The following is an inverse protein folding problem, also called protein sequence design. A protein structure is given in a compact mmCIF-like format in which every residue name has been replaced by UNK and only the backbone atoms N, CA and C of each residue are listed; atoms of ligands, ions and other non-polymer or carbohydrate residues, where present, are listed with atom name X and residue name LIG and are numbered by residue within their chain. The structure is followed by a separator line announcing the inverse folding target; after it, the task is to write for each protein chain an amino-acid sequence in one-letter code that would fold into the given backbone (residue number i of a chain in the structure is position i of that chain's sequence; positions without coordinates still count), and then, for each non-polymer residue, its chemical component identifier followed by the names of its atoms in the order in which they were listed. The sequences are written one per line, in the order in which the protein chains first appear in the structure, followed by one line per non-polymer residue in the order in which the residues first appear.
data_IF_779959453481
#
_entry.id   IF_779959453481
#
_cell.length_a   1.000
_cell.length_b   1.000
_cell.length_c   1.000
_cell.angle_alpha   90.00
_cell.angle_beta   90.00
_cell.angle_gamma   90.00
#
_symmetry.space_group_name_H-M   'P 1'
#
loop_
_entity.id
_entity.type
_entity.pdbx_description
1 polymer ?
#
# COMPACT_ATOMS: atom_id res chain seq x y z
N UNK A 1 -4.62 13.90 18.93
CA UNK A 1 -5.45 13.98 17.99
C UNK A 1 -6.24 15.15 18.10
N UNK A 2 -6.55 16.05 17.32
CA UNK A 2 -8.09 17.42 17.56
C UNK A 2 -8.85 16.69 17.46
N UNK A 3 -9.62 16.83 18.64
CA UNK A 3 -11.13 16.28 19.67
C UNK A 3 -11.87 16.37 17.83
N UNK A 4 -12.24 17.01 17.22
CA UNK A 4 -12.78 17.43 16.07
C UNK A 4 -12.66 16.31 15.09
N UNK A 5 -10.94 16.09 14.72
CA UNK A 5 -10.58 14.87 13.91
C UNK A 5 -11.19 13.39 14.72
N UNK A 6 -11.12 13.17 15.51
CA UNK A 6 -11.62 12.01 16.37
C UNK A 6 -12.89 11.44 16.28
N UNK A 7 -13.96 12.65 16.29
CA UNK A 7 -15.44 12.48 16.11
C UNK A 7 -15.53 12.19 14.64
N UNK A 8 -14.67 13.16 13.39
CA UNK A 8 -14.93 12.34 12.48
C UNK A 8 -14.70 11.06 11.68
N UNK A 9 -13.77 10.88 12.26
CA UNK A 9 -12.39 9.34 12.63
C UNK A 9 -14.12 8.39 13.02
N UNK A 10 -14.72 8.38 14.19
CA UNK A 10 -15.64 8.11 14.57
C UNK A 10 -16.87 7.69 13.84
N UNK A 11 -17.60 8.88 13.00
CA UNK A 11 -18.20 8.49 11.94
C UNK A 11 -18.07 7.86 11.08
N UNK A 12 -17.17 7.78 10.65
CA UNK A 12 -16.44 7.13 9.12
C UNK A 12 -16.42 5.61 9.26
N UNK A 13 -16.06 5.62 10.77
CA UNK A 13 -15.79 4.22 11.03
C UNK A 13 -17.07 3.13 11.24
N UNK A 14 -18.20 4.47 12.09
CA UNK A 14 -19.56 3.63 12.07
C UNK A 14 -20.57 3.46 10.87
N UNK A 15 -20.10 4.47 9.86
CA UNK A 15 -20.55 4.23 8.55
C UNK A 15 -20.28 3.32 7.53
N UNK A 16 -18.91 3.04 7.59
CA UNK A 16 -18.04 1.33 7.51
C UNK A 16 -18.86 0.48 7.81
N UNK A 17 -18.88 -0.12 9.14
CA UNK A 17 -19.13 -0.53 10.10
C UNK A 17 -20.78 -1.22 9.30
N UNK A 18 -21.82 -0.02 8.86
CA UNK A 18 -23.26 -0.15 8.65
C UNK A 18 -23.23 -0.95 7.05
N UNK A 19 -22.42 -0.76 6.20
CA UNK A 19 -21.93 -0.97 5.04
C UNK A 19 -21.19 -2.46 4.76
N UNK A 20 -20.19 -2.64 5.99
CA UNK A 20 -19.26 -4.17 5.49
C UNK A 20 -20.07 -5.29 6.09
N UNK A 21 -21.23 -5.56 6.93
CA UNK A 21 -21.93 -6.31 7.32
C UNK A 21 -21.01 -7.54 8.22
N UNK A 22 -20.00 -7.23 8.21
CA UNK A 22 -18.96 -8.27 8.98
C UNK A 22 -18.55 -7.11 10.61
N UNK A 23 -18.36 -8.22 11.58
CA UNK A 23 -18.17 -7.15 13.03
C UNK A 23 -16.94 -6.44 12.73
N UNK A 24 -16.83 -5.60 12.97
CA UNK A 24 -15.43 -4.39 13.25
C UNK A 24 -14.39 -4.88 13.60
N UNK A 25 -14.47 -5.62 14.79
CA UNK A 25 -13.39 -6.57 15.45
C UNK A 25 -12.75 -7.59 14.76
N UNK A 26 -13.48 -8.37 13.62
CA UNK A 26 -12.73 -9.11 12.62
C UNK A 26 -12.02 -8.66 11.60
N UNK A 27 -12.60 -7.28 11.15
CA UNK A 27 -11.71 -6.58 10.38
C UNK A 27 -10.50 -5.86 10.76
N UNK A 28 -10.37 -5.16 12.38
CA UNK A 28 -10.07 -3.73 12.86
C UNK A 28 -9.28 -4.79 13.73
N UNK A 29 -9.21 -5.66 14.13
CA UNK A 29 -9.37 -6.39 15.61
C UNK A 29 -10.06 -5.72 16.88
N UNK A 30 -8.99 -5.98 18.11
CA UNK A 30 -9.44 -5.06 19.49
C UNK A 30 -9.44 -3.20 18.81
N UNK A 31 -10.14 -2.98 19.63
CA UNK A 31 -10.49 -1.52 20.01
C UNK A 31 -9.30 -0.86 20.21
N UNK A 32 -9.05 -1.20 21.16
CA UNK A 32 -7.53 -0.66 21.72
C UNK A 32 -6.33 -0.79 21.26
N UNK A 33 -5.75 -2.02 20.20
CA UNK A 33 -4.79 -2.23 19.51
C UNK A 33 -4.74 -0.94 18.52
N UNK A 34 -6.37 -0.68 17.88
CA UNK A 34 -6.45 0.19 16.52
C UNK A 34 -6.14 1.49 16.96
N UNK A 35 -6.71 1.83 18.25
CA UNK A 35 -6.76 3.25 18.90
C UNK A 35 -5.03 3.69 19.15
N UNK A 36 -4.34 2.44 19.44
CA UNK A 36 -2.82 2.80 19.40
C UNK A 36 -2.11 2.93 18.59
N UNK A 37 -2.62 1.88 17.22
CA UNK A 37 -1.89 2.19 15.94
C UNK A 37 -2.82 3.49 15.35
N UNK A 38 -3.66 4.22 15.81
CA UNK A 38 -4.00 5.72 15.01
C UNK A 38 -3.08 6.59 15.86
N UNK A 39 -3.21 6.68 17.22
CA UNK A 39 -2.49 7.48 17.87
C UNK A 39 -1.10 7.38 18.21
N UNK A 40 -0.16 6.37 17.97
CA UNK A 40 1.43 6.14 17.68
C UNK A 40 1.69 6.91 16.04
N UNK A 41 0.27 7.57 15.35
CA UNK A 41 0.72 8.57 14.00
C UNK A 41 1.52 9.48 14.38
N UNK A 42 0.97 10.09 15.82
CA UNK A 42 1.14 11.40 15.99
C UNK A 42 2.59 11.21 17.02
N UNK A 43 2.97 10.26 17.32
CA UNK A 43 3.98 9.90 17.82
C UNK A 43 5.42 9.91 17.38
N UNK A 44 5.55 9.54 15.97
CA UNK A 44 6.15 8.93 15.13
C UNK A 44 7.08 10.08 14.63
N UNK A 45 6.98 11.30 14.88
CA UNK A 45 7.74 12.42 15.14
C UNK A 45 8.94 12.77 16.00
N UNK A 46 9.01 11.98 16.64
CA UNK A 46 9.90 11.39 17.29
C UNK A 46 10.86 10.43 16.92
N UNK A 47 11.85 10.88 15.83
CA UNK A 47 13.00 10.05 15.59
C UNK A 47 13.75 10.06 17.10
N UNK A 48 13.57 8.89 17.66
CA UNK A 48 14.34 8.85 18.78
C UNK A 48 15.42 9.22 18.53
N UNK A 49 16.03 10.28 19.46
CA UNK A 49 17.41 10.67 19.17
C UNK A 49 18.54 8.88 19.41
N UNK A 50 19.52 8.78 19.09
CA UNK A 50 20.39 8.33 19.26
C UNK A 50 20.66 7.29 19.92
N UNK A 51 19.68 6.44 20.44
CA UNK A 51 19.36 5.14 21.43
C UNK A 51 20.26 3.97 20.54
N UNK A 52 21.10 3.15 21.26
CA UNK A 52 21.54 2.31 20.55
C UNK A 52 20.80 1.03 20.44
N UNK A 53 19.26 0.98 20.14
CA UNK A 53 18.63 0.60 18.92
C UNK A 53 18.69 0.24 17.83
N UNK A 54 17.49 -0.89 17.34
CA UNK A 54 17.65 -1.04 15.41
C UNK A 54 16.87 0.55 15.28
N UNK A 55 17.22 0.68 13.93
CA UNK A 55 16.25 1.81 13.33
C UNK A 55 14.77 1.30 13.09
N UNK A 56 13.57 1.79 13.36
CA UNK A 56 12.26 1.43 12.99
C UNK A 56 11.99 2.49 11.96
N UNK A 57 11.13 2.03 11.20
CA UNK A 57 10.33 2.83 10.37
C UNK A 57 9.62 2.10 9.34
N UNK A 58 8.14 2.77 9.37
CA UNK A 58 6.69 2.63 8.53
C UNK A 58 6.60 3.25 7.74
N UNK A 59 5.93 2.92 6.53
CA UNK A 59 6.20 3.23 5.20
C UNK A 59 4.69 2.18 4.47
N UNK A 60 4.16 3.15 3.59
CA UNK A 60 3.12 2.71 2.56
C UNK A 60 3.62 3.13 1.18
N UNK A 61 2.87 1.78 0.13
CA UNK A 61 3.41 1.96 -1.35
C UNK A 61 1.52 1.76 -1.88
N UNK A 62 1.83 1.98 -2.95
CA UNK A 62 0.79 1.72 -4.00
C UNK A 62 1.51 0.11 -4.59
N UNK A 63 0.55 -0.89 -4.39
CA UNK A 63 0.40 -2.10 -5.13
C UNK A 63 1.30 -2.35 -6.75
N UNK A 64 1.20 -1.33 -6.79
CA UNK A 64 2.51 -1.28 -8.61
C UNK A 64 3.93 -0.50 -8.26
N UNK A 65 4.10 -0.09 -7.05
CA UNK A 65 5.23 0.50 -6.58
C UNK A 65 5.97 -0.36 -5.79
N UNK A 66 4.92 -1.29 -4.85
CA UNK A 66 5.28 -2.07 -3.08
C UNK A 66 6.50 -2.84 -3.67
N UNK A 67 6.84 -3.59 -4.82
CA UNK A 67 7.56 -4.55 -5.03
C UNK A 67 9.12 -3.68 -5.07
N UNK A 68 9.06 -2.96 -6.11
CA UNK A 68 10.25 -2.34 -6.37
C UNK A 68 10.66 -1.41 -5.08
N UNK A 69 10.17 -0.99 -4.40
CA UNK A 69 10.55 -0.05 -3.42
C UNK A 69 10.76 -1.09 -1.96
N UNK A 70 10.71 -2.08 -2.05
CA UNK A 70 10.43 -3.30 -1.15
C UNK A 70 11.94 -3.93 -1.34
N UNK A 71 12.11 -4.03 -2.82
CA UNK A 71 13.57 -4.58 -3.50
C UNK A 71 14.52 -3.77 -3.01
N UNK A 72 14.28 -2.05 -3.38
CA UNK A 72 15.15 -1.35 -3.06
C UNK A 72 15.72 -0.99 -1.53
N UNK A 73 14.44 -0.97 -0.91
CA UNK A 73 15.09 -0.96 0.60
C UNK A 73 15.58 -2.02 0.71
N UNK A 74 15.37 -3.14 0.60
CA UNK A 74 16.33 -4.50 0.89
C UNK A 74 17.36 -4.64 0.79
N UNK A 75 17.86 -3.88 -0.22
CA UNK A 75 19.22 -3.69 -0.50
C UNK A 75 19.99 -2.88 -0.20
N UNK A 76 19.19 -1.85 0.65
CA UNK A 76 19.87 -0.75 1.27
C UNK A 76 20.04 -1.50 2.90
N UNK A 77 19.20 -3.16 3.33
CA UNK A 77 19.29 -3.24 4.70
C UNK A 77 18.24 -2.72 5.58
N UNK A 78 17.57 -3.04 4.93
CA UNK A 78 15.98 -2.78 5.19
C UNK A 78 15.37 -4.20 5.56
N UNK A 79 14.65 -4.74 6.94
CA UNK A 79 14.37 -5.80 7.30
C UNK A 79 12.74 -5.52 6.85
N UNK A 80 11.76 -5.92 6.48
CA UNK A 80 10.15 -5.57 6.86
C UNK A 80 9.74 -6.65 7.44
N UNK A 81 9.70 -6.33 8.39
CA UNK A 81 9.40 -7.34 10.05
C UNK A 81 7.74 -7.95 9.68
N UNK A 82 6.94 -6.97 9.57
CA UNK A 82 5.51 -7.48 9.49
C UNK A 82 4.53 -6.65 8.39
N UNK A 83 3.93 -6.77 7.74
CA UNK A 83 2.38 -6.03 7.45
C UNK A 83 1.50 -5.44 8.41
N UNK A 84 1.41 -4.50 9.07
CA UNK A 84 0.72 -3.91 9.79
C UNK A 84 -1.25 -3.89 8.61
N UNK A 85 -2.16 -3.84 9.83
CA UNK A 85 -3.60 -4.06 9.51
C UNK A 85 -3.88 -2.92 8.68
N UNK A 86 -3.38 -2.10 8.20
CA UNK A 86 -3.46 -0.58 7.35
C UNK A 86 -2.70 -1.18 6.37
N UNK A 87 -2.23 -2.72 6.06
CA UNK A 87 -1.29 -2.37 4.58
C UNK A 87 0.17 -1.94 4.43
N UNK A 88 0.28 -1.14 5.46
CA UNK A 88 1.71 -0.40 5.82
C UNK A 88 2.97 -1.50 6.08
N UNK A 89 4.25 -1.62 5.67
CA UNK A 89 5.36 -1.62 5.87
C UNK A 89 5.78 -1.49 6.95
N UNK A 90 6.16 -2.11 8.12
CA UNK A 90 6.78 -2.12 9.38
C UNK A 90 8.19 -2.11 9.34
N UNK A 91 9.22 -1.55 8.65
CA UNK A 91 11.34 -1.99 8.80
C UNK A 91 11.63 -1.81 9.80
N UNK A 92 12.45 -2.34 9.87
CA UNK A 92 13.61 -2.72 11.04
C UNK A 92 14.88 -2.71 10.06
N UNK A 93 16.44 -1.90 10.61
CA UNK A 93 17.46 -2.20 10.10
C UNK A 93 18.58 -2.21 11.56
N UNK A 94 18.97 -2.94 11.36
CA UNK A 94 20.20 -3.38 12.44
C UNK A 94 21.61 -2.43 11.69
N UNK A 95 21.76 -1.87 12.93
CA UNK A 95 23.12 -0.73 12.53
C UNK A 95 24.74 -1.37 12.42
N UNK A 96 24.24 -2.72 13.65
CA UNK A 96 26.06 -3.29 13.85
C UNK A 96 25.84 -4.25 12.54
N UNK A 97 24.61 -5.17 12.21
CA UNK A 97 25.34 -5.90 10.98
C UNK A 97 23.91 -5.44 9.95
N UNK A 98 23.83 -4.68 9.30
CA UNK A 98 22.88 -4.23 7.99
C UNK A 98 22.65 -5.56 7.18
N UNK A 99 22.29 -6.25 6.88
CA UNK A 99 22.01 -7.43 6.17
C UNK A 99 20.90 -7.13 4.34
N UNK A 100 21.44 -7.43 3.59
CA UNK A 100 20.15 -7.70 2.50
C UNK A 100 19.09 -8.48 2.45
N UNK A 101 18.23 -7.96 2.37
CA UNK A 101 16.64 -8.55 1.70
C UNK A 101 16.76 -9.02 0.26
N UNK A 102 16.29 -10.26 0.30
CA UNK A 102 15.21 -10.06 -1.13
C UNK A 102 13.63 -10.40 -0.83
N UNK A 103 13.03 -9.90 -1.42
CA UNK A 103 11.70 -10.22 -1.23
C UNK A 103 10.95 -10.22 -2.25
N UNK A 104 9.41 -10.97 -2.27
CA UNK A 104 8.44 -11.61 -3.52
C UNK A 104 7.11 -11.54 -3.01
N UNK A 105 6.81 -10.66 -3.36
CA UNK A 105 4.80 -10.79 -3.65
C UNK A 105 4.68 -11.79 -4.64
N UNK A 106 3.16 -12.60 -3.61
CA UNK A 106 2.39 -13.66 -4.14
C UNK A 106 0.71 -13.51 -4.49
N UNK A 107 0.41 -13.87 -5.45
CA UNK A 107 -1.43 -13.80 -5.76
C UNK A 107 -1.75 -14.98 -5.14
N UNK A 108 -2.42 -15.11 -4.18
CA UNK A 108 -2.93 -16.32 -3.85
C UNK A 108 -4.73 -16.51 -3.02
N UNK A 109 -5.42 -17.32 -3.18
CA UNK A 109 -6.68 -17.54 -2.39
C UNK A 109 -6.35 -18.25 -1.77
N UNK A 110 -7.18 -18.11 -0.26
CA UNK A 110 -7.20 -18.46 1.28
C UNK A 110 -6.58 -20.07 0.90
N UNK A 111 -7.26 -21.45 0.26
CA UNK A 111 -6.87 -22.01 0.25
C UNK A 111 -5.84 -22.79 0.07
N UNK A 112 -4.94 -21.94 -1.49
CA UNK A 112 -4.03 -22.31 -1.85
C UNK A 112 -2.39 -21.42 -0.99
N UNK A 113 -2.92 -20.55 -0.21
CA UNK A 113 -2.00 -19.90 0.86
C UNK A 113 -1.07 -21.37 1.63
N UNK A 114 -1.52 -22.15 2.33
CA UNK A 114 -0.60 -22.86 3.28
C UNK A 114 0.54 -23.93 2.57
N UNK A 115 -0.10 -24.11 1.06
CA UNK A 115 0.78 -25.11 0.10
C UNK A 115 2.00 -24.15 -0.19
N UNK A 116 1.44 -23.34 -1.03
CA UNK A 116 2.49 -21.72 -1.16
C UNK A 116 3.38 -21.45 -0.19
N UNK A 117 2.88 -21.30 1.05
CA UNK A 117 4.05 -20.62 2.33
C UNK A 117 5.08 -22.30 2.37
N UNK A 118 3.94 -23.35 2.22
CA UNK A 118 5.18 -24.61 2.94
C UNK A 118 5.92 -24.60 1.81
N UNK A 119 6.07 -24.45 0.35
CA UNK A 119 7.08 -24.95 -0.64
C UNK A 119 7.86 -23.66 -0.46
N UNK A 120 7.70 -22.30 -0.22
CA UNK A 120 8.62 -21.19 -0.34
C UNK A 120 9.36 -21.58 1.27
N UNK A 121 8.84 -22.02 2.01
CA UNK A 121 9.71 -22.09 3.09
C UNK A 121 10.96 -22.92 3.03
N UNK A 122 10.81 -24.11 2.05
CA UNK A 122 11.84 -25.25 1.38
C UNK A 122 12.83 -24.43 0.80
N UNK A 123 13.05 -22.96 0.23
CA UNK A 123 13.64 -22.19 -0.70
C UNK A 123 14.15 -20.99 0.25
N UNK A 124 13.91 -20.77 1.42
CA UNK A 124 14.58 -20.14 2.67
C UNK A 124 13.61 -18.87 2.84
N UNK A 125 12.34 -19.07 2.46
CA UNK A 125 11.14 -17.63 2.51
C UNK A 125 10.28 -18.02 3.60
N UNK A 126 10.82 -16.38 3.93
CA UNK A 126 9.67 -16.63 5.18
C UNK A 126 8.46 -15.87 4.88
N UNK A 127 7.44 -16.37 5.15
CA UNK A 127 6.45 -15.18 5.26
C UNK A 127 6.47 -14.01 6.83
N UNK A 128 6.53 -12.88 5.84
CA UNK A 128 5.86 -11.62 6.88
C UNK A 128 4.34 -10.87 6.38
N UNK A 129 3.78 -10.86 6.25
CA UNK A 129 2.51 -10.44 5.34
C UNK A 129 1.64 -10.44 4.71
N UNK A 130 0.20 -10.37 5.01
CA UNK A 130 -0.72 -10.75 3.62
C UNK A 130 -2.12 -9.25 3.89
N UNK A 131 -2.02 -9.05 2.61
CA UNK A 131 -2.57 -7.84 2.68
C UNK A 131 -3.47 -8.14 1.30
N UNK A 132 -4.88 -8.44 1.74
CA UNK A 132 -6.22 -8.19 0.65
C UNK A 132 -5.46 -9.58 -0.19
N UNK A 133 -5.26 -9.73 -1.49
CA UNK A 133 -5.29 -11.08 -2.40
C UNK A 133 -3.58 -11.40 -2.23
N UNK A 134 -2.58 -10.47 -1.61
CA UNK A 134 -1.09 -10.19 -1.80
C UNK A 134 -0.95 -10.94 -0.75
N UNK A 135 0.31 -11.93 -0.47
CA UNK A 135 1.01 -12.80 0.52
C UNK A 135 2.28 -11.89 -0.24
N UNK A 136 3.06 -11.79 1.12
CA UNK A 136 4.72 -11.22 0.59
C UNK A 136 5.53 -12.61 1.65
N UNK A 137 7.20 -12.58 1.41
CA UNK A 137 8.22 -13.48 1.94
C UNK A 137 8.73 -12.29 1.61
N UNK A 138 9.78 -12.72 2.76
CA UNK A 138 11.19 -12.31 2.71
C UNK A 138 12.23 -13.64 2.86
N UNK A 139 13.64 -12.93 2.44
CA UNK A 139 14.85 -13.86 2.68
C UNK A 139 15.69 -13.53 3.01
N UNK A 140 16.70 -13.31 3.99
CA UNK A 140 18.13 -12.73 4.16
C UNK A 140 18.88 -13.24 2.56
N UNK A 141 19.66 -12.27 2.03
CA UNK A 141 20.49 -12.34 0.92
C UNK A 141 21.61 -13.35 1.52
N UNK A 142 21.79 -12.86 2.80
CA UNK A 142 22.98 -14.32 3.77
C UNK A 142 22.42 -15.53 3.14
N UNK A 143 21.45 -16.22 3.56
CA UNK A 143 21.52 -17.67 2.81
C UNK A 143 21.83 -18.11 1.80
N UNK A 144 21.90 -16.77 0.42
CA UNK A 144 21.88 -17.56 -0.97
C UNK A 144 23.58 -16.82 -1.08
N UNK A 145 24.32 -15.49 -0.83
CA UNK A 145 25.74 -15.10 -0.94
C UNK A 145 26.12 -15.30 0.50
N UNK A 146 25.80 -15.80 1.41
CA UNK A 146 26.83 -15.91 2.37
C UNK A 146 27.14 -14.06 2.94
N UNK A 147 27.91 -13.97 3.79
CA UNK A 147 28.54 -12.70 4.67
C UNK A 147 28.82 -12.02 3.44
N UNK A 148 28.79 -12.06 2.22
CA UNK A 148 28.78 -10.84 1.25
C UNK A 148 27.43 -10.05 1.48
N UNK A 149 26.54 -10.68 2.12
CA UNK A 149 24.83 -10.05 1.94
C UNK A 149 25.03 -8.94 2.94
N UNK A 150 26.09 -8.38 4.01
CA UNK A 150 26.20 -7.58 4.71
C UNK A 150 26.93 -6.40 3.64
N UNK A 151 26.21 -5.05 4.36
CA UNK A 151 26.42 -4.01 3.90
C UNK A 151 27.58 -3.67 5.21
N UNK A 152 28.11 -2.93 4.35
CA UNK A 152 29.58 -2.14 4.83
C UNK A 152 29.41 -0.76 5.34
N UNK A 153 28.36 -0.42 4.56
CA UNK A 153 28.04 1.64 4.59
C UNK A 153 26.76 1.62 4.05
N UNK A 154 25.58 1.62 5.59
CA UNK A 154 24.36 1.79 4.61
C UNK A 154 24.08 2.85 4.37
N UNK A 155 23.10 3.39 3.42
CA UNK A 155 22.95 4.55 3.19
C UNK A 155 22.01 5.00 4.29
N UNK A 156 22.08 6.85 4.44
CA UNK A 156 20.65 7.41 5.30
C UNK A 156 19.62 6.81 5.51
N UNK A 157 18.62 7.19 6.49
CA UNK A 157 17.18 6.30 6.48
C UNK A 157 16.09 7.35 5.66
N UNK A 158 15.54 7.05 4.44
CA UNK A 158 14.50 7.30 4.23
C UNK A 158 13.51 8.23 4.97
N UNK A 159 13.52 9.53 4.65
CA UNK A 159 12.59 10.51 5.40
C UNK A 159 10.95 10.32 4.68
N UNK A 160 10.84 10.00 3.49
CA UNK A 160 9.46 9.77 2.78
C UNK A 160 8.99 8.44 3.38
N UNK A 161 7.32 8.72 3.68
CA UNK A 161 6.21 7.25 4.28
C UNK A 161 5.49 6.83 3.17
N UNK A 162 5.32 7.67 2.22
CA UNK A 162 4.50 7.11 1.71
C UNK A 162 4.34 7.50 -0.25
N UNK A 163 4.22 6.51 -0.92
CA UNK A 163 4.70 6.41 -2.18
C UNK A 163 3.38 5.98 -2.85
N UNK A 164 2.66 6.88 -3.20
CA UNK A 164 1.33 6.65 -4.63
C UNK A 164 2.43 7.18 -5.58
N UNK A 165 1.60 6.45 -7.18
CA UNK A 165 2.45 6.90 -8.22
C UNK A 165 1.20 7.93 -8.39
N UNK A 166 1.39 9.39 -8.76
CA UNK A 166 0.95 10.43 -8.95
C UNK A 166 0.12 10.16 -10.20
N UNK A 167 -0.54 9.18 -10.61
CA UNK A 167 -1.34 8.80 -11.77
C UNK A 167 -2.88 8.25 -11.46
N UNK A 168 -2.24 7.37 -9.79
CA UNK A 168 -3.62 6.73 -9.55
C UNK A 168 -4.27 8.20 -9.11
N UNK A 169 -3.69 8.92 -8.26
CA UNK A 169 -4.38 10.37 -7.53
C UNK A 169 -5.45 10.80 -8.62
N UNK A 170 -4.59 11.08 -9.92
CA UNK A 170 -5.24 11.37 -11.28
C UNK A 170 -6.57 10.96 -11.61
N UNK A 171 -5.84 9.40 -11.85
CA UNK A 171 -7.40 8.63 -12.11
C UNK A 171 -8.31 8.93 -11.23
N UNK A 172 -7.99 8.48 -9.65
CA UNK A 172 -9.23 8.61 -9.01
C UNK A 172 -9.99 10.12 -8.54
N UNK A 173 -9.36 10.94 -9.32
CA UNK A 173 -9.61 12.19 -9.04
C UNK A 173 -10.48 12.82 -10.48
N UNK A 174 -10.38 11.99 -11.54
CA UNK A 174 -11.28 12.21 -12.80
C UNK A 174 -12.35 11.06 -12.47
N UNK A 175 -12.26 9.90 -11.11
CA UNK A 175 -13.37 9.42 -11.55
C UNK A 175 -14.49 9.82 -10.52
N UNK A 176 -13.68 10.57 -9.66
CA UNK A 176 -14.69 11.11 -8.48
C UNK A 176 -14.93 12.51 -9.30
N UNK A 177 -14.64 13.09 -10.35
CA UNK A 177 -15.25 14.17 -10.99
C UNK A 177 -16.24 13.36 -12.08
N UNK A 178 -16.48 12.59 -12.59
CA UNK A 178 -17.40 11.71 -13.13
C UNK A 178 -18.10 11.42 -12.33
N UNK A 179 -18.46 10.56 -11.54
CA UNK A 179 -18.89 10.81 -10.41
C UNK A 179 -19.68 11.83 -9.72
N UNK A 180 -19.28 12.90 -9.53
CA UNK A 180 -19.83 13.71 -9.17
C UNK A 180 -20.99 14.17 -10.45
N UNK A 181 -19.68 14.67 -11.21
CA UNK A 181 -20.86 15.25 -12.55
C UNK A 181 -22.31 14.48 -12.55
N UNK A 182 -22.20 13.15 -12.90
CA UNK A 182 -23.15 12.28 -13.31
C UNK A 182 -24.39 12.66 -11.89
N UNK A 183 -23.72 12.68 -10.82
CA UNK A 183 -24.90 12.88 -9.76
C UNK A 183 -25.62 14.42 -10.09
N UNK A 184 -24.89 15.59 -10.28
CA UNK A 184 -25.30 16.64 -10.44
C UNK A 184 -26.27 16.95 -11.96
N UNK A 185 -26.01 16.19 -12.52
CA UNK A 185 -26.59 15.67 -14.24
C UNK A 185 -28.17 15.04 -13.44
N UNK A 186 -27.86 13.98 -12.63
CA UNK A 186 -29.30 13.59 -12.60
C UNK A 186 -30.02 14.01 -11.61
N UNK A 187 -29.34 15.07 -10.57
CA UNK A 187 -30.04 15.63 -10.10
C UNK A 187 -30.69 17.39 -10.67
N UNK A 188 -29.96 17.74 -11.93
CA UNK A 188 -30.57 19.10 -12.55
C UNK A 188 -31.90 18.47 -13.40
N UNK A 189 -32.45 17.71 -13.22
CA UNK A 189 -33.56 16.65 -13.90
C UNK A 189 -33.48 16.63 -15.84
N UNK A 190 -32.33 16.49 -16.23
CA UNK A 190 -32.27 16.70 -17.13
C UNK A 190 -31.83 14.84 -17.39
N UNK A 191 -33.17 14.69 -17.96
CA UNK A 191 -33.59 13.22 -18.64
C UNK A 191 -32.46 12.94 -19.49
N UNK A 192 -31.94 11.20 -18.68
CA UNK A 192 -30.71 10.50 -19.66
C UNK A 192 -31.77 10.19 -21.02
N UNK A 193 -32.80 10.58 -21.45
CA UNK A 193 -33.73 10.28 -22.12
C UNK A 193 -33.44 11.01 -23.50
N UNK A 194 -33.00 11.83 -23.38
CA UNK A 194 -32.17 12.79 -24.29
C UNK A 194 -31.09 12.52 -25.49
N UNK A 195 -31.35 12.21 -26.79
CA UNK A 195 -30.26 11.42 -27.51
C UNK A 195 -28.64 12.07 -27.45
N UNK A 196 -28.66 13.34 -27.30
CA UNK A 196 -27.75 14.47 -27.19
C UNK A 196 -26.96 14.36 -25.95
N UNK A 197 -27.60 14.01 -24.74
CA UNK A 197 -27.14 13.17 -23.23
C UNK A 197 -26.90 11.80 -23.13
N UNK A 198 -27.06 10.92 -24.14
CA UNK A 198 -26.59 9.66 -24.34
C UNK A 198 -25.47 9.70 -25.38
N UNK A 199 -24.93 10.57 -26.38
CA UNK A 199 -23.98 10.77 -27.40
C UNK A 199 -22.77 11.49 -26.27
N UNK A 200 -23.42 12.14 -25.56
CA UNK A 200 -22.16 13.22 -24.65
C UNK A 200 -21.82 11.84 -23.46
N UNK A 201 -22.32 10.98 -23.18
CA UNK A 201 -22.02 10.13 -22.26
C UNK A 201 -21.09 9.33 -22.91
N UNK A 202 -21.16 8.48 -24.35
CA UNK A 202 -20.52 7.85 -24.90
C UNK A 202 -19.57 8.67 -25.49
N UNK A 203 -19.12 9.61 -25.59
CA UNK A 203 -18.22 10.68 -25.84
C UNK A 203 -17.07 10.71 -25.09
N UNK A 204 -17.86 10.88 -23.44
CA UNK A 204 -16.83 11.18 -22.44
C UNK A 204 -16.29 9.86 -22.26
N UNK A 205 -17.18 8.57 -22.30
CA UNK A 205 -16.59 7.07 -22.48
C UNK A 205 -15.48 6.58 -22.92
N UNK A 206 -15.43 7.13 -24.33
CA UNK A 206 -14.48 6.92 -25.32
C UNK A 206 -13.45 7.76 -25.62
N UNK A 207 -13.82 8.97 -25.35
CA UNK A 207 -12.68 9.86 -24.97
C UNK A 207 -11.69 9.50 -23.41
N UNK A 208 -12.22 9.18 -22.38
CA UNK A 208 -11.55 9.12 -21.42
C UNK A 208 -11.35 7.86 -21.39
N UNK A 209 -11.72 6.59 -22.43
CA UNK A 209 -10.69 5.71 -22.71
C UNK A 209 -9.62 5.75 -23.51
N UNK A 210 -10.10 6.39 -24.96
CA UNK A 210 -8.70 6.68 -25.50
C UNK A 210 -7.55 7.10 -24.54
N UNK A 211 -7.73 7.89 -23.83
CA UNK A 211 -6.98 9.18 -23.10
C UNK A 211 -6.18 8.04 -21.77
N UNK A 212 -7.14 7.05 -21.17
CA UNK A 212 -6.77 5.97 -20.79
C UNK A 212 -5.48 4.83 -21.57
N UNK A 213 -6.09 4.83 -22.33
CA UNK A 213 -4.99 3.36 -23.47
C UNK A 213 -3.68 4.27 -23.78
N UNK A 214 -4.07 5.74 -24.41
CA UNK A 214 -3.05 6.62 -24.78
C UNK A 214 -2.31 6.33 -24.00
N UNK A 215 -2.41 7.40 -22.58
CA UNK A 215 -1.46 7.13 -21.64
C UNK A 215 -0.98 5.47 -21.16
N UNK A 216 -1.33 4.69 -20.82
CA UNK A 216 -0.78 3.75 -20.59
C UNK A 216 0.60 3.06 -21.63
N UNK A 217 -0.23 3.29 -22.96
CA UNK A 217 1.17 3.09 -24.28
C UNK A 217 1.92 4.14 -24.05
N UNK A 218 1.66 5.38 -24.02
CA UNK A 218 3.32 6.25 -23.70
C UNK A 218 4.01 5.51 -22.36
N UNK A 219 3.10 4.95 -21.59
CA UNK A 219 3.97 4.84 -20.07
C UNK A 219 4.78 3.50 -20.51
N UNK A 220 3.97 2.33 -21.50
CA UNK A 220 4.72 1.19 -21.55
C UNK A 220 5.89 1.48 -22.73
N UNK A 221 5.93 2.22 -23.40
CA UNK A 221 7.18 2.75 -24.49
C UNK A 221 8.40 3.48 -23.27
N UNK A 222 8.24 3.89 -22.13
CA UNK A 222 9.52 4.51 -21.20
C UNK A 222 10.10 3.47 -20.28
N UNK A 223 9.43 2.59 -20.34
CA UNK A 223 10.20 0.87 -19.73
C UNK A 223 10.89 0.25 -20.54
N UNK A 224 10.46 0.34 -21.65
CA UNK A 224 11.29 -0.96 -23.27
C UNK A 224 12.69 0.11 -23.46
N UNK A 225 13.33 1.32 -23.04
CA UNK A 225 14.43 2.17 -23.66
C UNK A 225 15.09 2.20 -22.39
#
# INVERSE_FOLDING_TARGET
MAPARAEELVGELTAFAAEAGSPLEEEFGPAGELADQLTRREGADAVDGPGAGPDTWVWTADALQEVELLARFGGQGWEAERLDRLGRFVCRRDRQTPLRWSYRRETTGGRHREQLTARLATEDWELFGTWGPFVYFKRPEAAVTGPAAQLSAPPAPPRRRVYFAPWILVTLAAAVAVAVATVLLAGSGAGLTDGASLAGALVGLTAGGLLGAWAWRSAARRHTG
#
